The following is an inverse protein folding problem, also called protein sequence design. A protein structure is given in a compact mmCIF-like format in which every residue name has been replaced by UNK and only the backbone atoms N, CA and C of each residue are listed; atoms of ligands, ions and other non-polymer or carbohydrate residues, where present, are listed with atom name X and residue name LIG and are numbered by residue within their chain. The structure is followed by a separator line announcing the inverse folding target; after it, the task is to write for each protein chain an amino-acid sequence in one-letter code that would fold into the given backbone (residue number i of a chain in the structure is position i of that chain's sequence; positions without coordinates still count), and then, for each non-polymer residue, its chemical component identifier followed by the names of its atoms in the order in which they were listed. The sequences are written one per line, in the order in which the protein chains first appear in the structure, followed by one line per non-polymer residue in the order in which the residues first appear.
data_IF_762394359127
#
_entry.id   IF_762394359127
#
_cell.length_a   1.000
_cell.length_b   1.000
_cell.length_c   1.000
_cell.angle_alpha   90.00
_cell.angle_beta   90.00
_cell.angle_gamma   90.00
#
_symmetry.space_group_name_H-M   'P 1'
#
loop_
_entity.id
_entity.type
_entity.pdbx_description
1 polymer ?
#
# COMPACT_ATOMS: atom_id res chain seq x y z
N UNK A 1 -51.43 12.47 28.74
CA UNK A 1 -51.59 11.66 29.73
C UNK A 1 -50.94 10.76 30.13
N UNK A 2 -50.43 10.93 31.44
CA UNK A 2 -50.02 10.03 32.57
C UNK A 2 -48.97 8.56 32.42
N UNK A 3 -47.43 8.97 32.82
CA UNK A 3 -47.12 8.90 34.17
C UNK A 3 -47.04 7.54 34.90
N UNK A 4 -45.91 6.82 35.09
CA UNK A 4 -45.56 6.84 36.34
C UNK A 4 -44.27 5.99 36.09
N UNK A 5 -43.32 6.08 36.60
CA UNK A 5 -42.27 6.16 37.72
C UNK A 5 -42.36 5.59 38.84
N UNK A 6 -41.33 4.95 39.46
CA UNK A 6 -41.12 4.95 41.06
C UNK A 6 -39.93 3.12 40.79
N UNK A 7 -39.13 2.69 41.39
CA UNK A 7 -38.77 3.41 42.25
C UNK A 7 -37.13 2.33 42.95
N UNK A 8 -36.25 2.83 43.54
CA UNK A 8 -34.99 3.22 44.05
C UNK A 8 -35.38 1.62 45.28
N UNK A 9 -34.72 0.48 45.22
CA UNK A 9 -33.98 0.82 46.87
C UNK A 9 -32.62 -0.04 47.18
N UNK A 10 -31.71 1.10 47.53
CA UNK A 10 -30.56 0.24 48.01
C UNK A 10 -30.83 -0.14 49.26
N UNK A 11 -29.90 -1.31 49.98
CA UNK A 11 -28.86 -1.45 50.98
C UNK A 11 -29.12 -2.88 51.46
N UNK A 12 -28.57 -3.63 52.25
CA UNK A 12 -27.40 -4.81 52.93
C UNK A 12 -26.64 -5.37 53.05
N UNK A 13 -25.39 -4.35 53.89
CA UNK A 13 -24.27 -5.45 53.92
C UNK A 13 -24.59 -6.49 54.86
N UNK A 14 -24.03 -7.39 54.79
CA UNK A 14 -23.59 -8.72 55.81
C UNK A 14 -22.66 -9.57 55.17
N UNK A 15 -21.80 -9.59 56.21
CA UNK A 15 -20.44 -9.89 56.81
C UNK A 15 -20.01 -11.50 56.60
N UNK A 16 -18.78 -11.86 57.26
CA UNK A 16 -18.07 -12.90 56.81
C UNK A 16 -18.39 -14.30 57.56
N UNK A 17 -18.29 -15.47 56.90
CA UNK A 17 -17.55 -16.77 57.46
C UNK A 17 -17.94 -17.86 57.20
N UNK A 18 -17.33 -18.81 56.20
CA UNK A 18 -17.18 -20.23 56.85
C UNK A 18 -18.27 -20.76 55.90
N UNK A 19 -17.39 -21.41 54.48
CA UNK A 19 -17.73 -23.01 54.24
C UNK A 19 -17.04 -23.03 53.23
N UNK A 20 -16.19 -24.71 53.10
CA UNK A 20 -15.27 -25.06 52.52
C UNK A 20 -16.41 -25.76 51.76
N UNK A 21 -16.40 -25.80 50.19
CA UNK A 21 -17.17 -26.73 49.53
C UNK A 21 -16.43 -26.27 48.05
N UNK A 22 -15.42 -28.08 47.69
CA UNK A 22 -15.41 -28.18 46.46
C UNK A 22 -16.15 -27.89 44.76
N UNK A 23 -16.02 -26.64 44.36
CA UNK A 23 -16.55 -26.26 43.06
C UNK A 23 -15.56 -26.79 42.18
N UNK A 24 -15.84 -27.70 41.31
CA UNK A 24 -15.26 -28.13 40.17
C UNK A 24 -15.19 -26.74 38.94
N UNK A 25 -13.91 -26.32 38.57
CA UNK A 25 -13.88 -25.14 37.76
C UNK A 25 -14.30 -25.91 36.60
N UNK A 26 -15.61 -25.69 35.87
CA UNK A 26 -16.11 -25.81 34.66
C UNK A 26 -15.21 -25.05 34.01
N UNK A 27 -13.84 -25.49 33.27
CA UNK A 27 -13.44 -25.28 32.28
C UNK A 27 -14.72 -25.24 31.23
N UNK A 28 -15.01 -24.58 30.64
CA UNK A 28 -15.84 -24.35 29.17
C UNK A 28 -14.80 -24.59 28.38
N UNK A 29 -14.71 -25.91 27.77
CA UNK A 29 -13.53 -26.60 26.54
C UNK A 29 -14.29 -25.49 25.83
N UNK A 30 -14.34 -24.18 24.73
CA UNK A 30 -14.24 -23.89 24.07
C UNK A 30 -13.11 -24.65 23.00
N UNK A 31 -14.00 -25.71 22.65
CA UNK A 31 -13.44 -26.56 21.21
C UNK A 31 -13.11 -25.37 20.22
N UNK A 32 -11.97 -25.18 19.79
CA UNK A 32 -11.67 -24.34 18.41
C UNK A 32 -11.85 -24.51 17.66
N UNK A 33 -13.20 -24.11 16.72
CA UNK A 33 -14.08 -25.34 15.67
C UNK A 33 -12.83 -25.68 14.46
N UNK A 34 -12.78 -26.83 14.35
CA UNK A 34 -11.69 -27.05 13.41
C UNK A 34 -11.88 -26.05 11.64
N UNK A 35 -10.53 -25.83 11.41
CA UNK A 35 -10.93 -25.27 10.55
C UNK A 35 -11.40 -25.96 8.98
N UNK A 36 -12.32 -25.71 8.34
CA UNK A 36 -12.64 -26.42 6.94
C UNK A 36 -11.87 -26.07 5.65
N UNK A 37 -10.99 -25.22 6.04
CA UNK A 37 -10.57 -24.20 4.62
C UNK A 37 -10.28 -25.60 3.36
N UNK A 38 -9.57 -26.93 3.74
CA UNK A 38 -9.44 -28.31 2.44
C UNK A 38 -10.68 -28.18 1.84
N UNK A 39 -11.85 -28.58 2.43
CA UNK A 39 -13.21 -28.49 2.18
C UNK A 39 -13.50 -27.13 1.62
N UNK A 40 -13.05 -26.39 1.61
CA UNK A 40 -13.74 -25.38 1.07
C UNK A 40 -13.27 -24.93 -0.50
N UNK A 41 -11.78 -24.87 -0.08
CA UNK A 41 -10.94 -25.12 -1.41
C UNK A 41 -11.75 -26.29 -1.81
N UNK A 42 -11.93 -27.31 -1.92
CA UNK A 42 -12.19 -28.22 -2.53
C UNK A 42 -14.17 -28.24 -3.62
N UNK A 43 -14.83 -27.87 -2.62
CA UNK A 43 -16.08 -27.11 -3.17
C UNK A 43 -15.80 -26.22 -4.12
N UNK A 44 -15.05 -25.02 -4.08
CA UNK A 44 -14.40 -24.39 -5.01
C UNK A 44 -14.18 -25.35 -6.09
N UNK A 45 -13.46 -25.66 -5.87
CA UNK A 45 -12.73 -26.42 -7.51
C UNK A 45 -13.55 -27.34 -7.94
N UNK A 46 -14.16 -27.80 -7.79
CA UNK A 46 -15.42 -28.68 -7.95
C UNK A 46 -16.37 -27.89 -9.11
N UNK A 47 -16.53 -26.59 -8.02
CA UNK A 47 -17.49 -25.51 -8.83
C UNK A 47 -16.97 -25.23 -10.12
N UNK A 48 -15.39 -24.72 -10.13
CA UNK A 48 -14.85 -24.44 -11.32
C UNK A 48 -14.65 -25.47 -12.44
N UNK A 49 -14.15 -26.46 -12.21
CA UNK A 49 -14.00 -27.75 -12.60
C UNK A 49 -16.09 -28.00 -13.39
N UNK A 50 -16.77 -28.17 -12.84
CA UNK A 50 -18.28 -28.07 -13.42
C UNK A 50 -18.62 -26.75 -15.01
N UNK A 51 -18.34 -26.18 -14.50
CA UNK A 51 -17.83 -24.81 -14.78
C UNK A 51 -16.90 -24.84 -16.18
N UNK A 52 -16.11 -26.09 -16.76
CA UNK A 52 -14.82 -25.83 -17.44
C UNK A 52 -13.79 -24.59 -17.36
N UNK A 53 -14.05 -23.96 -16.09
CA UNK A 53 -12.98 -23.21 -16.00
C UNK A 53 -11.72 -23.36 -16.02
N UNK A 54 -10.49 -22.68 -16.42
CA UNK A 54 -9.44 -23.25 -15.98
C UNK A 54 -8.58 -22.49 -15.03
N UNK A 55 -7.89 -22.94 -14.18
CA UNK A 55 -7.48 -22.58 -12.77
C UNK A 55 -6.00 -22.92 -12.55
N UNK A 56 -5.21 -21.93 -11.47
CA UNK A 56 -4.23 -22.84 -11.12
C UNK A 56 -4.53 -22.21 -9.31
N UNK A 57 -3.88 -23.64 -8.68
CA UNK A 57 -3.85 -23.59 -7.19
C UNK A 57 -2.19 -23.34 -7.00
N UNK A 58 -1.96 -22.69 -5.58
CA UNK A 58 -1.26 -22.30 -4.57
C UNK A 58 -0.07 -22.52 -5.42
N UNK A 59 0.87 -23.75 -6.11
CA UNK A 59 1.86 -24.33 -6.66
C UNK A 59 2.31 -23.81 -8.03
N UNK A 60 1.50 -23.18 -8.57
CA UNK A 60 1.13 -22.33 -9.91
C UNK A 60 0.92 -21.36 -10.37
N UNK A 61 1.37 -20.45 -11.37
CA UNK A 61 1.24 -19.26 -11.49
C UNK A 61 0.74 -19.39 -12.96
N UNK A 62 -0.39 -18.68 -13.30
CA UNK A 62 -1.26 -18.61 -14.68
C UNK A 62 -0.14 -18.16 -15.80
N UNK A 63 0.72 -17.17 -15.31
CA UNK A 63 1.46 -16.79 -16.36
C UNK A 63 2.72 -16.44 -15.72
N UNK A 64 4.20 -16.32 -16.24
CA UNK A 64 5.73 -15.66 -15.95
C UNK A 64 5.34 -14.13 -15.33
N UNK A 65 4.46 -13.44 -15.97
CA UNK A 65 4.40 -12.05 -15.38
C UNK A 65 3.76 -11.81 -13.92
N UNK A 66 2.70 -12.63 -13.89
CA UNK A 66 1.81 -12.81 -12.04
C UNK A 66 2.99 -13.42 -11.74
N UNK A 67 3.71 -14.26 -11.86
CA UNK A 67 4.72 -14.89 -10.95
C UNK A 67 5.44 -13.83 -10.66
N UNK A 68 6.60 -13.18 -11.67
CA UNK A 68 7.10 -11.93 -11.48
C UNK A 68 6.54 -11.12 -10.82
N UNK A 69 5.47 -10.48 -10.98
CA UNK A 69 4.58 -9.65 -9.87
C UNK A 69 4.58 -10.23 -8.66
N UNK A 70 3.88 -11.44 -8.90
CA UNK A 70 3.82 -11.62 -6.74
C UNK A 70 5.24 -11.92 -6.13
N UNK A 71 6.28 -12.14 -7.05
CA UNK A 71 7.94 -12.55 -6.36
C UNK A 71 8.09 -10.63 -5.91
N UNK A 72 7.98 -9.94 -7.16
CA UNK A 72 8.30 -8.78 -6.57
C UNK A 72 7.39 -7.89 -5.27
N UNK A 73 6.19 -8.62 -5.04
CA UNK A 73 5.19 -8.04 -3.81
C UNK A 73 5.85 -8.55 -2.71
N UNK A 74 5.38 -7.96 -1.58
CA UNK A 74 6.00 -8.43 -0.52
C UNK A 74 4.78 -9.55 -0.10
N UNK A 75 5.85 -10.19 0.68
CA UNK A 75 4.95 -11.77 1.21
C UNK A 75 3.32 -11.12 2.25
N UNK A 76 2.30 -12.33 1.97
CA UNK A 76 1.30 -11.78 2.62
C UNK A 76 1.47 -12.22 4.77
N UNK A 77 2.46 -12.53 4.71
CA UNK A 77 2.84 -13.28 6.08
C UNK A 77 3.98 -11.96 6.81
N UNK A 78 4.72 -10.75 5.60
CA UNK A 78 5.45 -10.44 6.02
C UNK A 78 6.89 -10.76 6.81
N UNK A 79 7.07 -12.37 6.07
CA UNK A 79 8.28 -12.92 6.10
C UNK A 79 8.89 -12.68 5.19
N UNK A 80 10.15 -13.41 4.76
CA UNK A 80 10.85 -13.50 3.69
C UNK A 80 10.40 -14.70 2.99
N UNK A 81 10.14 -14.12 1.47
CA UNK A 81 9.85 -15.23 0.08
C UNK A 81 8.40 -14.35 -0.35
N UNK A 82 7.56 -15.08 -1.39
CA UNK A 82 6.70 -14.33 -2.01
C UNK A 82 5.23 -15.59 -1.77
N UNK A 83 4.29 -14.91 -1.28
CA UNK A 83 2.91 -15.86 -1.16
C UNK A 83 2.32 -16.20 -3.06
N UNK A 84 1.66 -17.34 -2.96
CA UNK A 84 0.70 -17.35 -3.57
C UNK A 84 -0.87 -17.58 -3.26
N UNK A 85 -2.23 -16.70 -3.77
CA UNK A 85 -3.29 -17.03 -3.76
C UNK A 85 -4.13 -18.52 -3.80
N UNK A 86 -5.03 -18.70 -3.12
CA UNK A 86 -5.09 -20.17 -3.16
C UNK A 86 -5.43 -20.60 -4.57
N UNK A 87 -6.20 -19.99 -5.33
CA UNK A 87 -7.00 -20.21 -6.61
C UNK A 87 -5.95 -18.54 -7.53
N UNK A 88 -5.83 -19.33 -8.72
CA UNK A 88 -5.83 -18.03 -9.90
C UNK A 88 -6.71 -18.37 -10.78
N UNK A 89 -7.45 -17.74 -11.49
CA UNK A 89 -8.50 -17.69 -13.00
C UNK A 89 -7.89 -16.48 -13.65
N UNK A 90 -8.59 -16.78 -14.90
CA UNK A 90 -8.96 -15.54 -15.55
C UNK A 90 -10.00 -15.48 -16.55
N UNK A 91 -10.50 -14.17 -16.47
CA UNK A 91 -11.71 -13.66 -16.90
C UNK A 91 -11.17 -12.91 -18.10
N UNK A 92 -12.09 -13.24 -19.41
CA UNK A 92 -11.81 -12.27 -20.54
C UNK A 92 -13.34 -11.49 -20.65
N UNK A 93 -12.61 -10.32 -20.84
CA UNK A 93 -13.89 -9.33 -21.19
C UNK A 93 -14.15 -9.26 -22.73
N UNK A 94 -15.59 -9.57 -23.04
CA UNK A 94 -16.02 -10.24 -24.63
C UNK A 94 -16.15 -8.85 -25.69
N UNK A 95 -16.00 -8.12 -24.73
CA UNK A 95 -15.89 -6.60 -25.53
C UNK A 95 -14.94 -5.92 -25.58
N UNK A 96 -13.95 -5.87 -24.68
CA UNK A 96 -12.68 -5.17 -25.30
C UNK A 96 -11.44 -6.04 -24.92
N UNK A 97 -11.55 -7.83 -25.33
CA UNK A 97 -10.34 -8.48 -25.01
C UNK A 97 -9.86 -9.17 -24.17
N UNK A 98 -9.97 -7.76 -22.99
CA UNK A 98 -9.29 -7.57 -22.08
C UNK A 98 -8.87 -8.61 -21.52
N UNK A 99 -7.69 -9.22 -20.62
CA UNK A 99 -7.56 -10.79 -19.46
C UNK A 99 -7.76 -10.15 -18.53
N UNK A 100 -8.23 -10.35 -17.78
CA UNK A 100 -8.37 -9.60 -16.03
C UNK A 100 -8.00 -10.72 -15.07
N UNK A 101 -7.09 -10.93 -14.55
CA UNK A 101 -6.34 -12.03 -13.56
C UNK A 101 -7.45 -11.70 -11.97
N UNK A 102 -7.81 -13.00 -11.57
CA UNK A 102 -8.65 -13.15 -10.73
C UNK A 102 -8.06 -13.93 -9.50
N UNK A 103 -7.48 -13.51 -8.37
CA UNK A 103 -7.28 -14.19 -7.05
C UNK A 103 -7.90 -14.18 -6.25
N UNK A 104 -8.14 -15.79 -6.11
CA UNK A 104 -9.19 -16.19 -4.50
C UNK A 104 -8.29 -16.68 -3.59
N UNK A 105 -8.85 -16.01 -2.29
CA UNK A 105 -8.66 -16.99 -1.05
C UNK A 105 -9.57 -17.68 -0.44
N UNK A 106 -9.34 -18.41 0.22
CA UNK A 106 -10.13 -18.92 0.89
C UNK A 106 -10.02 -19.03 2.84
N UNK A 107 -10.86 -19.48 3.33
CA UNK A 107 -10.77 -19.41 4.65
C UNK A 107 -11.77 -20.47 5.25
N UNK A 108 -11.65 -21.36 6.45
CA UNK A 108 -12.57 -22.49 6.70
C UNK A 108 -12.83 -21.97 8.31
N UNK A 109 -13.24 -20.91 8.66
CA UNK A 109 -13.71 -20.65 9.67
C UNK A 109 -15.09 -19.62 10.10
N UNK A 110 -15.78 -19.53 10.80
CA UNK A 110 -16.86 -18.69 11.10
C UNK A 110 -16.64 -17.11 10.82
N UNK A 111 -16.65 -16.14 10.35
CA UNK A 111 -16.38 -14.93 10.83
C UNK A 111 -15.21 -14.65 9.92
N UNK A 112 -14.40 -15.24 9.25
CA UNK A 112 -13.35 -14.63 8.50
C UNK A 112 -13.40 -14.61 7.05
N UNK A 113 -14.69 -14.01 6.49
CA UNK A 113 -14.82 -14.01 5.25
C UNK A 113 -14.09 -12.44 4.76
N UNK A 114 -14.38 -11.49 6.32
CA UNK A 114 -14.20 -9.65 5.44
C UNK A 114 -14.22 -9.28 6.79
N UNK A 115 -12.63 -8.21 6.82
CA UNK A 115 -12.61 -7.30 7.61
C UNK A 115 -12.67 -6.10 7.44
N UNK A 116 -13.55 -5.25 7.72
CA UNK A 116 -13.16 -4.05 7.61
C UNK A 116 -12.67 -2.67 8.49
N UNK A 117 -12.12 -1.56 7.87
CA UNK A 117 -11.71 -0.34 8.83
C UNK A 117 -13.38 0.02 9.45
N UNK A 118 -13.01 1.28 10.33
CA UNK A 118 -13.92 1.85 11.10
C UNK A 118 -14.76 2.68 9.45
N UNK A 119 -13.93 3.42 8.77
CA UNK A 119 -14.54 3.78 7.36
C UNK A 119 -15.34 2.99 7.02
N UNK A 120 -15.20 1.17 6.87
CA UNK A 120 -16.41 0.66 6.14
C UNK A 120 -15.19 0.09 5.19
N UNK A 121 -13.81 0.34 5.04
CA UNK A 121 -13.12 -0.29 3.47
C UNK A 121 -12.26 -1.46 4.22
N UNK A 122 -11.79 -2.21 3.57
CA UNK A 122 -11.51 -3.72 3.22
C UNK A 122 -10.15 -3.57 4.03
N UNK A 123 -9.51 -3.66 5.07
CA UNK A 123 -8.74 -3.51 6.24
C UNK A 123 -7.27 -3.83 5.33
N UNK A 124 -6.43 -3.09 4.75
CA UNK A 124 -5.30 -3.86 4.41
C UNK A 124 -3.92 -3.52 5.48
N UNK A 125 -4.16 -1.80 5.49
CA UNK A 125 -3.34 -0.91 6.25
C UNK A 125 -3.80 -0.95 8.04
N UNK A 126 -2.74 -0.70 8.29
CA UNK A 126 -2.87 -0.63 9.79
C UNK A 126 -3.54 1.42 9.91
N UNK A 127 -4.85 1.81 9.91
CA UNK A 127 -5.41 3.15 10.20
C UNK A 127 -5.17 3.51 11.41
N UNK A 128 -4.59 3.45 12.62
CA UNK A 128 -4.07 3.61 13.64
C UNK A 128 -3.47 2.78 14.46
N UNK A 129 -1.91 3.65 15.03
CA UNK A 129 -1.20 2.75 15.77
C UNK A 129 -1.83 1.84 16.70
N UNK A 130 -2.07 0.65 16.62
CA UNK A 130 -2.06 -0.53 17.78
C UNK A 130 -1.55 0.05 18.83
N UNK A 131 -2.18 0.41 19.99
CA UNK A 131 -0.96 1.02 21.15
C UNK A 131 0.07 -0.02 21.24
N UNK A 132 1.21 0.43 21.19
CA UNK A 132 2.40 -0.67 21.40
C UNK A 132 2.51 -0.55 23.01
N UNK A 133 1.80 -1.80 23.25
CA UNK A 133 2.31 -2.14 24.95
C UNK A 133 4.04 -1.37 24.84
N UNK A 134 3.88 -0.51 25.61
CA UNK A 134 6.04 0.17 26.09
C UNK A 134 6.76 -1.15 25.80
N UNK A 135 7.72 -1.34 25.19
CA UNK A 135 8.52 -2.00 25.00
C UNK A 135 8.42 -3.14 23.84
N UNK A 136 7.20 -3.07 23.10
CA UNK A 136 7.24 -4.09 21.61
C UNK A 136 8.17 -3.68 20.88
N UNK A 137 9.01 -4.78 20.44
CA UNK A 137 10.21 -4.59 19.43
C UNK A 137 9.83 -4.48 17.89
N UNK A 138 8.62 -4.10 17.17
CA UNK A 138 8.24 -3.58 16.33
C UNK A 138 6.53 -3.00 16.34
N UNK A 139 6.79 -1.63 17.00
CA UNK A 139 5.31 -0.74 16.58
C UNK A 139 5.07 -0.88 15.27
N UNK A 140 3.62 -0.92 15.50
CA UNK A 140 3.59 -0.69 13.97
C UNK A 140 2.76 0.96 13.90
N UNK A 141 3.00 1.11 12.91
CA UNK A 141 2.17 2.67 12.29
C UNK A 141 1.66 2.61 11.79
N UNK A 142 1.03 3.65 11.76
CA UNK A 142 -0.52 4.15 10.84
C UNK A 142 0.43 4.20 9.45
N UNK A 143 -0.38 3.48 8.30
CA UNK A 143 0.04 2.84 7.03
C UNK A 143 0.89 1.78 6.93
N UNK A 144 0.84 0.89 8.00
CA UNK A 144 1.96 -0.29 7.48
C UNK A 144 0.81 -1.09 7.27
N UNK A 145 1.47 -2.18 6.56
CA UNK A 145 0.49 -3.46 6.40
C UNK A 145 -0.10 -4.18 7.23
N UNK A 146 -1.52 -4.60 7.87
CA UNK A 146 -1.94 -5.51 8.52
C UNK A 146 -1.67 -6.66 8.01
N UNK A 147 -0.58 -7.29 8.57
CA UNK A 147 -0.86 -8.82 8.04
C UNK A 147 -1.56 -9.72 8.50
N UNK A 148 -1.57 -9.64 9.55
CA UNK A 148 -2.82 -10.34 10.77
C UNK A 148 -4.05 -10.13 10.38
N UNK A 149 -4.70 -9.39 9.27
CA UNK A 149 -5.95 -9.18 8.90
C UNK A 149 -5.79 -9.66 7.49
N UNK A 150 -5.21 -9.29 6.90
CA UNK A 150 -4.51 -10.01 5.61
C UNK A 150 -5.04 -11.55 5.11
N UNK A 151 -3.94 -12.08 6.29
CA UNK A 151 -3.92 -13.51 6.89
C UNK A 151 -5.05 -14.20 6.83
N UNK A 152 -5.59 -13.88 7.92
CA UNK A 152 -6.82 -14.44 8.52
C UNK A 152 -8.44 -14.01 7.45
N UNK A 153 -8.37 -13.10 6.94
CA UNK A 153 -9.50 -12.84 6.53
C UNK A 153 -9.39 -13.04 4.77
N UNK A 154 -10.54 -13.86 3.75
CA UNK A 154 -10.31 -14.26 2.60
C UNK A 154 -10.36 -13.12 1.95
N UNK A 155 -11.29 -12.42 1.96
CA UNK A 155 -11.59 -11.03 0.82
C UNK A 155 -10.09 -9.96 1.34
N UNK A 156 -9.63 -10.16 2.17
CA UNK A 156 -8.30 -9.39 2.38
C UNK A 156 -7.02 -9.43 1.80
N UNK A 157 -7.08 -10.90 2.29
CA UNK A 157 -5.69 -11.45 1.49
C UNK A 157 -5.80 -11.75 -0.15
N UNK A 158 -6.79 -12.01 -0.62
CA UNK A 158 -7.63 -11.72 -2.30
C UNK A 158 -6.89 -10.34 -2.97
N UNK A 159 -7.54 -9.13 -1.86
CA UNK A 159 -7.56 -8.15 -2.56
C UNK A 159 -5.94 -7.40 -2.51
N UNK A 160 -4.92 -7.90 -1.21
CA UNK A 160 -4.07 -7.94 -1.40
C UNK A 160 -3.25 -8.38 -2.57
N UNK A 161 -3.82 -9.81 -3.13
CA UNK A 161 -3.05 -9.88 -4.34
C UNK A 161 -3.31 -9.75 -4.97
N UNK A 162 -4.83 -9.42 -5.34
CA UNK A 162 -5.05 -8.64 -6.94
C UNK A 162 -4.30 -6.70 -6.94
N UNK A 163 -4.38 -6.59 -5.62
CA UNK A 163 -3.25 -5.20 -6.07
C UNK A 163 -2.21 -5.07 -6.07
N UNK A 164 -1.33 -6.24 -5.64
CA UNK A 164 0.14 -6.36 -6.21
C UNK A 164 0.14 -6.94 -7.05
N UNK A 165 -0.42 -7.87 -7.92
CA UNK A 165 -0.57 -8.51 -9.48
C UNK A 165 -0.70 -7.01 -10.22
N UNK A 166 -1.78 -6.09 -9.98
CA UNK A 166 -1.73 -4.60 -10.53
C UNK A 166 -0.46 -3.79 -10.43
N UNK A 167 -0.06 -3.50 -9.45
CA UNK A 167 1.09 -2.63 -9.27
C UNK A 167 2.27 -3.06 -9.65
N UNK A 168 2.86 -4.48 -9.30
CA UNK A 168 3.62 -5.01 -10.19
C UNK A 168 4.28 -5.16 -11.94
N UNK A 169 2.84 -5.16 -12.09
CA UNK A 169 1.82 -5.79 -13.48
C UNK A 169 2.68 -4.94 -14.66
N UNK A 170 2.54 -4.97 -15.48
CA UNK A 170 3.08 -4.15 -16.78
C UNK A 170 1.38 -4.16 -17.85
N UNK A 171 1.26 -5.36 -17.75
CA UNK A 171 -0.10 -5.93 -18.35
C UNK A 171 -1.36 -5.59 -18.49
N UNK A 172 -1.40 -5.41 -16.78
CA UNK A 172 -2.28 -5.39 -16.10
C UNK A 172 -3.21 -4.22 -14.85
N UNK A 173 -3.91 -3.67 -15.84
CA UNK A 173 -4.00 -2.24 -15.20
C UNK A 173 -6.16 -2.86 -14.02
N UNK A 174 -5.91 -3.49 -14.03
CA UNK A 174 -6.99 -4.32 -13.32
C UNK A 174 -7.31 -5.96 -13.01
N UNK A 175 -7.84 -6.22 -12.17
CA UNK A 175 -8.00 -7.69 -11.60
C UNK A 175 -8.94 -7.60 -10.18
N UNK A 176 -9.44 -8.76 -10.20
CA UNK A 176 -10.52 -8.89 -9.18
C UNK A 176 -10.15 -10.04 -8.13
N UNK A 177 -10.49 -9.59 -7.22
CA UNK A 177 -10.33 -10.17 -5.98
C UNK A 177 -11.58 -10.99 -5.58
N UNK A 178 -11.19 -12.25 -5.29
CA UNK A 178 -12.29 -12.94 -4.78
C UNK A 178 -12.45 -13.79 -3.05
N UNK A 179 -12.88 -13.21 -2.45
CA UNK A 179 -12.68 -14.04 -1.00
C UNK A 179 -13.63 -15.09 -0.81
N UNK A 180 -13.46 -16.32 -0.58
CA UNK A 180 -14.30 -17.85 -0.42
C UNK A 180 -14.45 -18.03 1.60
N UNK A 181 -15.15 -18.55 2.10
CA UNK A 181 -15.02 -18.57 3.34
C UNK A 181 -16.25 -20.15 3.52
N UNK A 182 -16.27 -20.64 4.38
CA UNK A 182 -17.45 -22.04 4.38
C UNK A 182 -16.80 -22.32 6.32
N UNK A 183 -18.29 -22.48 6.58
CA UNK A 183 -18.11 -23.02 8.29
C UNK A 183 -18.96 -24.17 8.46
N UNK A 184 -18.91 -24.98 9.52
CA UNK A 184 -19.65 -25.92 10.04
C UNK A 184 -20.78 -24.93 11.03
N UNK A 185 -22.12 -24.48 10.58
CA UNK A 185 -23.09 -24.02 11.46
C UNK A 185 -23.65 -25.71 11.97
N UNK A 186 -24.63 -25.27 13.27
CA UNK A 186 -25.42 -26.31 13.92
C UNK A 186 -25.79 -27.29 13.10
N UNK A 187 -26.82 -26.63 11.89
CA UNK A 187 -27.60 -27.43 11.50
C UNK A 187 -27.23 -27.98 9.98
N UNK A 188 -25.95 -27.29 9.12
CA UNK A 188 -25.40 -27.46 7.95
C UNK A 188 -24.58 -26.49 8.15
N UNK A 189 -23.53 -27.11 6.53
CA UNK A 189 -22.30 -26.15 6.10
C UNK A 189 -22.71 -24.93 5.73
N UNK A 190 -22.01 -23.86 5.55
CA UNK A 190 -22.65 -22.58 4.94
C UNK A 190 -21.01 -21.72 4.05
N UNK A 191 -21.34 -21.46 2.79
CA UNK A 191 -19.80 -21.11 2.39
C UNK A 191 -20.39 -19.98 2.10
N UNK A 192 -19.66 -18.44 1.76
CA UNK A 192 -19.36 -17.00 1.81
C UNK A 192 -18.77 -16.51 0.88
N UNK A 193 -19.22 -15.97 0.04
CA UNK A 193 -18.23 -15.08 -1.40
C UNK A 193 -18.54 -13.88 -0.83
N UNK A 194 -17.57 -12.90 -1.43
CA UNK A 194 -17.46 -11.43 -1.84
C UNK A 194 -16.20 -11.19 -2.86
N UNK A 195 -16.77 -10.98 -4.01
CA UNK A 195 -16.37 -10.24 -5.28
C UNK A 195 -15.95 -8.93 -5.40
N UNK A 196 -14.93 -8.06 -5.29
CA UNK A 196 -14.32 -7.43 -5.63
C UNK A 196 -13.91 -6.82 -6.89
N UNK A 197 -13.69 -5.93 -7.50
CA UNK A 197 -13.06 -5.04 -8.69
C UNK A 197 -11.64 -4.16 -8.13
N UNK A 198 -10.71 -4.08 -8.79
CA UNK A 198 -9.10 -3.82 -8.50
C UNK A 198 -8.98 -3.04 -9.41
N UNK A 199 -8.65 -1.79 -9.88
CA UNK A 199 -7.97 -1.22 -10.97
C UNK A 199 -6.90 -0.15 -11.00
N UNK A 200 -6.34 0.19 -11.67
CA UNK A 200 -5.12 1.47 -11.50
C UNK A 200 -5.97 2.73 -11.57
N UNK A 201 -7.08 2.89 -12.43
CA UNK A 201 -7.88 3.75 -12.65
C UNK A 201 -8.70 3.83 -11.65
N UNK A 202 -9.35 3.03 -10.59
CA UNK A 202 -9.54 3.29 -9.39
C UNK A 202 -9.07 3.30 -7.85
N UNK A 203 -7.98 3.99 -8.34
CA UNK A 203 -6.57 3.71 -7.62
C UNK A 203 -6.44 3.00 -6.52
N UNK A 204 -6.56 1.93 -6.93
CA UNK A 204 -6.70 0.94 -6.42
C UNK A 204 -7.56 0.40 -4.93
N UNK A 205 -8.72 1.22 -5.06
CA UNK A 205 -10.10 1.01 -4.39
C UNK A 205 -10.41 -0.25 -4.89
N UNK A 206 -10.77 -1.47 -3.73
CA UNK A 206 -11.44 -2.39 -3.99
C UNK A 206 -12.93 -1.91 -4.14
N UNK A 207 -13.90 -2.44 -4.94
CA UNK A 207 -15.47 -1.86 -5.03
C UNK A 207 -16.07 -3.28 -5.35
N UNK A 208 -16.88 -3.59 -4.78
CA UNK A 208 -17.67 -5.01 -4.32
C UNK A 208 -18.41 -5.08 -6.06
N UNK A 209 -18.48 -6.31 -6.32
CA UNK A 209 -19.57 -6.05 -7.26
C UNK A 209 -19.99 -7.29 -7.12
N UNK A 210 -20.14 -7.97 -6.26
CA UNK A 210 -20.88 -9.37 -5.61
C UNK A 210 -20.60 -10.21 -4.66
N UNK A 211 -21.88 -10.87 -4.30
CA UNK A 211 -21.21 -12.17 -3.70
C UNK A 211 -21.90 -13.60 -3.93
N UNK A 212 -21.77 -13.65 -5.22
CA UNK A 212 -22.16 -15.02 -5.61
C UNK A 212 -21.02 -15.59 -6.80
N UNK A 213 -20.45 -16.76 -6.46
CA UNK A 213 -19.35 -17.80 -7.62
C UNK A 213 -19.80 -17.50 -8.68
N UNK A 214 -21.17 -17.67 -9.07
CA UNK A 214 -21.75 -17.80 -10.41
C UNK A 214 -21.08 -16.98 -10.76
N UNK A 215 -20.72 -15.54 -10.89
CA UNK A 215 -20.25 -14.36 -11.41
C UNK A 215 -19.15 -14.80 -12.16
N UNK A 216 -18.30 -15.55 -11.85
CA UNK A 216 -17.26 -15.69 -12.18
C UNK A 216 -17.12 -17.14 -13.92
N UNK A 217 -18.39 -17.13 -13.81
CA UNK A 217 -18.38 -18.06 -14.94
C UNK A 217 -19.03 -17.60 -16.37
N UNK A 218 -18.18 -18.17 -17.18
CA UNK A 218 -18.35 -17.67 -18.59
C UNK A 218 -20.02 -17.59 -19.24
N UNK A 219 -20.75 -18.17 -18.46
CA UNK A 219 -22.44 -18.05 -18.68
C UNK A 219 -23.14 -16.15 -18.26
N UNK A 220 -22.41 -16.16 -17.07
CA UNK A 220 -22.58 -14.61 -16.62
C UNK A 220 -21.51 -13.92 -16.74
N UNK A 221 -20.54 -14.03 -17.64
CA UNK A 221 -19.01 -12.76 -18.17
C UNK A 221 -19.99 -11.62 -18.30
N UNK A 222 -20.87 -11.68 -18.85
CA UNK A 222 -21.70 -10.21 -19.66
C UNK A 222 -22.51 -9.39 -18.16
N UNK A 223 -23.09 -9.73 -16.84
CA UNK A 223 -23.53 -9.81 -15.90
C UNK A 223 -22.26 -9.14 -14.82
N UNK A 224 -20.79 -10.02 -15.24
CA UNK A 224 -19.99 -9.97 -14.49
C UNK A 224 -19.01 -8.41 -14.72
N UNK A 225 -19.21 -8.12 -16.27
CA UNK A 225 -18.49 -7.12 -17.06
C UNK A 225 -19.37 -5.52 -16.86
N UNK A 226 -20.57 -5.68 -16.45
CA UNK A 226 -21.73 -4.56 -16.20
C UNK A 226 -21.52 -4.19 -14.92
N UNK A 227 -21.13 -5.28 -14.19
CA UNK A 227 -21.22 -4.83 -12.58
C UNK A 227 -19.24 -4.44 -12.53
N UNK A 228 -18.38 -4.37 -13.30
CA UNK A 228 -17.35 -3.86 -13.62
C UNK A 228 -17.31 -2.93 -14.16
N UNK A 229 -17.97 -2.61 -15.24
CA UNK A 229 -18.20 -1.00 -15.66
C UNK A 229 -19.08 -0.21 -14.13
N UNK A 230 -20.02 -0.54 -13.87
CA UNK A 230 -20.72 0.11 -12.57
C UNK A 230 -19.74 0.24 -11.23
N UNK A 231 -18.79 -0.76 -11.07
CA UNK A 231 -17.45 -0.14 -10.17
C UNK A 231 -16.56 0.87 -10.65
N UNK A 232 -16.76 1.20 -11.74
CA UNK A 232 -15.68 2.44 -11.71
C UNK A 232 -16.08 3.63 -11.60
N UNK A 233 -14.35 4.33 -10.77
CA UNK A 233 -15.22 5.01 -9.98
C UNK A 233 -15.06 6.57 -11.05
N UNK A 234 -16.56 7.09 -10.09
CA UNK A 234 -17.13 8.59 -11.21
C UNK A 234 -15.37 9.56 -10.95
N UNK A 235 -15.62 10.65 -11.99
CA UNK A 235 -15.07 11.76 -11.73
C UNK A 235 -14.63 12.26 -10.84
N UNK A 236 -15.57 12.83 -9.88
CA UNK A 236 -15.97 13.35 -8.15
C UNK A 236 -15.08 12.32 -7.51
N UNK A 237 -15.40 10.76 -7.56
CA UNK A 237 -14.58 10.43 -6.39
C UNK A 237 -13.14 9.97 -6.73
N UNK A 238 -12.77 10.12 -7.94
CA UNK A 238 -11.48 10.40 -8.24
C UNK A 238 -11.02 11.48 -7.92
N UNK A 239 -11.75 12.68 -8.19
CA UNK A 239 -10.47 14.09 -7.54
C UNK A 239 -10.67 13.99 -5.68
N UNK A 240 -11.95 13.13 -5.12
CA UNK A 240 -11.50 13.68 -3.88
C UNK A 240 -10.18 12.69 -3.51
N UNK A 241 -10.12 10.97 -4.16
CA UNK A 241 -8.88 10.57 -4.03
C UNK A 241 -7.64 11.34 -4.12
N UNK A 242 -7.72 11.88 -5.04
CA UNK A 242 -6.56 12.63 -5.24
C UNK A 242 -6.46 13.90 -4.52
N UNK A 243 -6.95 14.31 -4.33
CA UNK A 243 -7.18 15.40 -2.82
C UNK A 243 -6.47 15.29 -1.45
N UNK A 244 -6.92 13.66 -1.51
CA UNK A 244 -6.64 12.98 0.38
C UNK A 244 -5.28 12.51 -0.17
N UNK A 245 -4.92 12.15 -1.08
CA UNK A 245 -3.37 11.68 -1.31
C UNK A 245 -2.28 12.53 -1.29
N UNK A 246 -2.57 14.10 -2.31
CA UNK A 246 -2.24 15.24 -2.14
C UNK A 246 -2.37 15.89 -0.83
N UNK A 247 -3.18 16.21 0.21
CA UNK A 247 -2.66 16.14 1.43
C UNK A 247 -2.30 15.51 1.98
N UNK A 248 -2.26 14.26 2.36
CA UNK A 248 -1.30 13.16 3.39
C UNK A 248 0.33 13.23 2.82
N UNK A 249 0.53 13.73 1.12
CA UNK A 249 2.19 14.14 0.96
C UNK A 249 2.25 15.36 1.36
N UNK A 250 1.11 16.02 1.56
CA UNK A 250 1.69 18.04 2.50
C UNK A 250 2.11 17.73 3.72
N UNK A 251 1.10 16.72 3.98
CA UNK A 251 1.51 16.54 5.53
C UNK A 251 2.93 15.35 6.07
N UNK A 252 3.17 14.61 5.21
CA UNK A 252 4.06 13.81 5.62
C UNK A 252 5.41 15.03 4.70
N UNK A 253 5.34 15.62 4.42
CA UNK A 253 6.68 16.47 3.55
C UNK A 253 6.96 17.74 4.78
N UNK A 254 5.30 18.12 5.60
CA UNK A 254 5.35 18.76 6.73
C UNK A 254 6.34 18.51 7.57
N UNK A 255 6.04 16.95 7.98
CA UNK A 255 6.43 15.94 8.95
C UNK A 255 7.76 16.08 9.06
N UNK A 256 8.53 15.84 7.59
CA UNK A 256 10.24 14.95 7.14
C UNK A 256 10.50 16.80 7.52
N UNK A 257 10.25 17.70 6.89
CA UNK A 257 10.99 19.19 6.94
C UNK A 257 10.97 19.90 8.56
N UNK A 258 10.11 19.31 9.85
CA UNK A 258 10.03 19.97 10.83
C UNK A 258 11.02 18.56 11.53
N UNK A 259 10.84 17.45 11.50
CA UNK A 259 11.58 16.18 11.85
C UNK A 259 13.65 16.86 11.41
N UNK A 260 13.75 17.40 10.43
CA UNK A 260 15.15 17.71 9.75
C UNK A 260 15.47 19.04 10.21
N UNK A 261 14.56 19.92 10.53
CA UNK A 261 15.04 21.10 10.96
C UNK A 261 14.64 21.41 12.83
N UNK A 262 13.86 20.68 13.66
CA UNK A 262 13.82 20.72 15.02
C UNK A 262 14.85 19.84 15.67
N UNK A 263 14.65 18.17 15.08
CA UNK A 263 15.34 17.09 15.83
C UNK A 263 16.77 16.95 15.05
N UNK A 264 17.06 17.48 14.49
CA UNK A 264 18.83 17.80 13.84
C UNK A 264 18.98 18.97 12.92
N UNK A 265 18.68 19.84 13.13
CA UNK A 265 19.08 21.18 13.10
C UNK A 265 19.89 21.39 11.60
N UNK A 266 18.97 20.99 10.83
CA UNK A 266 19.49 21.25 9.50
C UNK A 266 19.10 22.00 8.77
N UNK A 267 20.23 22.60 8.13
CA UNK A 267 19.72 24.16 7.06
C UNK A 267 18.66 23.98 6.61
N UNK A 268 18.23 25.30 5.78
CA UNK A 268 17.01 24.24 4.73
C UNK A 268 17.20 24.28 3.64
N UNK A 269 18.24 24.94 2.93
CA UNK A 269 18.55 24.01 1.59
C UNK A 269 19.01 22.85 1.33
N UNK A 270 20.03 22.76 3.09
CA UNK A 270 20.48 21.27 2.94
C UNK A 270 19.35 20.06 3.35
N UNK A 271 17.98 20.34 4.00
CA UNK A 271 16.82 19.82 3.47
C UNK A 271 16.20 19.36 2.28
N UNK A 272 16.35 20.52 1.95
CA UNK A 272 16.12 19.67 0.05
C UNK A 272 16.65 19.32 -0.74
N UNK A 273 18.10 18.90 -0.62
CA UNK A 273 19.18 18.14 -1.21
C UNK A 273 18.91 17.13 -0.76
N UNK A 274 19.10 16.74 0.79
CA UNK A 274 18.93 15.17 1.65
C UNK A 274 17.53 14.76 0.60
N UNK A 275 16.09 15.54 1.17
CA UNK A 275 14.46 15.24 0.30
C UNK A 275 14.90 14.32 -0.92
N UNK A 276 15.65 15.26 -1.94
CA UNK A 276 15.87 15.00 -3.08
C UNK A 276 16.62 14.04 -3.40
N UNK A 277 17.77 13.97 -2.96
CA UNK A 277 19.25 12.52 -3.44
C UNK A 277 18.64 11.10 -2.62
N UNK A 278 17.49 11.26 -1.40
CA UNK A 278 16.55 10.29 -0.93
C UNK A 278 15.87 9.76 -2.02
N UNK A 279 14.84 10.28 -2.56
CA UNK A 279 13.93 10.04 -3.36
C UNK A 279 14.60 9.21 -5.08
N UNK A 280 15.58 10.51 -4.95
CA UNK A 280 16.74 9.69 -6.56
C UNK A 280 17.08 8.24 -6.12
N UNK A 281 17.69 8.31 -5.01
CA UNK A 281 18.12 7.07 -4.43
C UNK A 281 17.32 5.81 -4.06
N UNK A 282 15.90 6.55 -3.52
CA UNK A 282 14.70 5.58 -3.49
C UNK A 282 14.09 4.75 -4.55
N UNK A 283 14.30 5.70 -6.39
CA UNK A 283 13.24 5.78 -7.20
C UNK A 283 14.01 4.00 -8.18
N UNK A 284 15.60 4.61 -7.91
CA UNK A 284 16.00 3.42 -8.92
C UNK A 284 15.36 3.41 -10.38
N UNK A 285 16.22 2.66 -11.39
CA UNK A 285 15.79 3.02 -12.86
C UNK A 285 15.59 1.12 -13.16
N UNK A 286 14.41 0.69 -13.51
CA UNK A 286 14.29 -0.58 -13.71
C UNK A 286 14.95 -1.36 -15.00
N UNK A 287 15.30 -2.46 -14.28
CA UNK A 287 16.21 -3.51 -15.27
C UNK A 287 17.49 -2.73 -15.16
N UNK A 288 17.93 -1.37 -14.56
CA UNK A 288 19.54 -1.03 -14.72
C UNK A 288 19.90 -0.69 -13.25
N UNK A 289 19.24 -0.23 -12.31
CA UNK A 289 19.70 0.36 -11.04
C UNK A 289 18.76 -0.09 -9.99
N UNK A 290 19.09 -0.68 -8.48
CA UNK A 290 17.59 -1.24 -8.47
C UNK A 290 17.61 0.30 -7.01
N UNK A 291 16.73 0.01 -6.68
CA UNK A 291 16.09 0.91 -5.49
C UNK A 291 16.95 0.94 -4.37
N UNK A 292 17.54 1.68 -4.01
CA UNK A 292 17.89 1.89 -2.11
C UNK A 292 17.14 1.25 -0.95
N UNK A 293 17.67 0.16 -0.59
CA UNK A 293 17.15 -0.21 0.50
C UNK A 293 17.46 -0.24 2.10
N UNK A 294 16.73 -0.26 2.98
CA UNK A 294 17.09 0.08 4.34
C UNK A 294 18.05 -0.62 5.15
N UNK A 295 18.73 -1.94 4.23
CA UNK A 295 19.23 -3.29 4.33
C UNK A 295 20.43 -2.81 3.49
N UNK A 296 20.82 -1.95 2.85
CA UNK A 296 22.14 -1.46 2.13
C UNK A 296 22.72 -0.50 2.91
N UNK A 297 22.52 0.40 4.16
CA UNK A 297 22.67 1.28 4.81
C UNK A 297 22.58 0.66 6.51
N UNK A 298 24.62 0.36 6.68
CA UNK A 298 25.43 -0.28 7.46
C UNK A 298 25.19 0.23 8.76
N UNK A 299 25.63 1.70 8.36
CA UNK A 299 26.20 2.51 9.82
C UNK A 299 27.67 2.53 9.74
N UNK A 300 28.54 1.89 8.13
CA UNK A 300 30.22 1.74 8.75
C UNK A 300 30.56 3.37 8.75
N UNK A 301 31.54 3.10 9.32
CA UNK A 301 32.23 4.44 9.46
C UNK A 301 33.52 5.21 8.44
N UNK A 302 33.64 4.05 7.59
CA UNK A 302 35.23 4.05 6.71
C UNK A 302 34.63 5.21 5.47
N UNK A 303 35.33 5.84 4.81
CA UNK A 303 35.50 6.94 4.02
C UNK A 303 35.17 5.87 2.86
N UNK A 304 34.88 5.12 2.29
CA UNK A 304 33.73 4.55 1.12
C UNK A 304 32.98 3.49 1.32
N UNK A 305 32.67 3.40 3.15
CA UNK A 305 31.55 2.42 3.10
C UNK A 305 30.46 3.48 4.02
N UNK A 306 30.62 4.27 4.39
CA UNK A 306 29.78 4.65 5.53
C UNK A 306 28.15 5.28 4.12
N UNK A 307 27.28 5.28 5.63
CA UNK A 307 25.80 5.14 4.50
C UNK A 307 25.81 6.85 3.28
N UNK A 308 26.00 7.69 3.68
CA UNK A 308 26.30 8.93 2.87
C UNK A 308 26.73 8.33 1.20
N UNK A 309 27.88 7.79 1.78
CA UNK A 309 28.11 7.15 0.44
C UNK A 309 27.77 6.53 -0.62
N UNK A 310 27.33 5.73 0.23
CA UNK A 310 26.14 4.83 -0.24
C UNK A 310 25.26 5.19 -1.10
N UNK A 311 24.52 5.88 -0.41
CA UNK A 311 23.44 7.47 -1.29
C UNK A 311 24.31 7.80 -1.98
N UNK A 312 25.68 8.33 -2.42
CA UNK A 312 26.18 9.06 -3.58
C UNK A 312 26.46 8.31 -4.25
N UNK A 313 26.74 6.78 -4.26
CA UNK A 313 26.95 5.95 -5.06
C UNK A 313 25.33 5.51 -6.25
N UNK A 314 24.41 5.61 -5.49
CA UNK A 314 23.09 5.21 -5.99
C UNK A 314 22.56 6.18 -7.02
N UNK A 315 22.66 7.36 -6.31
CA UNK A 315 22.59 8.65 -6.72
C UNK A 315 23.26 8.87 -8.31
N UNK A 316 24.63 8.73 -8.15
CA UNK A 316 24.88 8.62 -9.59
C UNK A 316 24.68 7.55 -10.91
N UNK A 317 24.83 6.40 -9.81
CA UNK A 317 23.87 5.79 -10.93
C UNK A 317 22.67 5.86 -11.03
N UNK A 318 21.47 6.26 -10.73
CA UNK A 318 20.63 6.81 -11.22
C UNK A 318 20.68 7.75 -12.37
N UNK A 319 21.33 8.73 -11.82
CA UNK A 319 21.56 10.40 -12.71
C UNK A 319 22.29 9.90 -14.02
N UNK A 320 23.37 8.94 -14.12
CA UNK A 320 23.48 8.12 -15.01
C UNK A 320 22.92 7.48 -16.07
N UNK A 321 22.33 6.31 -15.83
CA UNK A 321 21.33 5.74 -16.51
C UNK A 321 19.57 6.34 -16.71
N UNK A 322 19.34 7.52 -16.00
CA UNK A 322 18.67 8.74 -16.70
C UNK A 322 19.10 9.48 -18.02
N UNK A 323 20.22 9.47 -18.01
CA UNK A 323 20.76 10.09 -19.13
C UNK A 323 21.49 11.85 -19.04
N UNK A 324 20.90 12.11 -18.01
CA UNK A 324 21.45 13.48 -17.30
C UNK A 324 22.95 13.89 -18.13
N UNK A 325 22.94 14.96 -19.01
CA UNK A 325 24.72 15.31 -19.37
C UNK A 325 25.47 15.36 -18.02
N UNK A 326 27.28 14.74 -18.29
CA UNK A 326 28.08 14.76 -17.24
C UNK A 326 28.03 16.24 -16.45
N UNK A 327 28.15 17.55 -17.72
CA UNK A 327 28.41 18.67 -16.72
C UNK A 327 26.96 18.67 -15.82
N UNK A 328 25.98 18.78 -16.12
CA UNK A 328 24.72 19.10 -15.59
C UNK A 328 25.08 17.75 -14.06
N UNK A 329 25.07 16.60 -14.35
CA UNK A 329 25.34 15.33 -13.16
C UNK A 329 26.07 16.06 -12.12
N UNK A 330 27.53 16.27 -12.32
CA UNK A 330 28.72 16.51 -11.66
C UNK A 330 28.04 18.18 -10.73
N UNK A 331 27.40 18.87 -11.33
CA UNK A 331 27.01 20.15 -10.99
C UNK A 331 25.79 19.98 -9.22
N UNK A 332 25.25 18.72 -9.91
CA UNK A 332 23.83 18.04 -8.91
C UNK A 332 25.07 17.66 -8.13
N UNK A 333 25.95 16.30 -8.15
CA UNK A 333 26.63 15.46 -7.64
C UNK A 333 27.31 16.40 -6.53
N UNK A 334 28.27 17.51 -6.87
CA UNK A 334 29.25 18.37 -5.97
C UNK A 334 27.77 18.64 -4.91
N UNK A 335 26.58 19.00 -4.95
CA UNK A 335 25.86 19.90 -4.34
C UNK A 335 25.10 18.58 -3.45
N UNK A 336 25.14 17.42 -4.02
CA UNK A 336 24.59 16.69 -2.95
C UNK A 336 25.56 16.26 -1.88
N UNK A 337 26.98 15.73 -2.28
CA UNK A 337 27.62 15.71 -1.33
C UNK A 337 28.44 16.04 -0.49
N UNK A 338 27.81 17.76 -0.31
CA UNK A 338 27.65 18.59 1.04
C UNK A 338 26.47 17.88 1.48
N UNK A 339 25.70 17.63 1.68
CA UNK A 339 25.15 17.41 2.47
C UNK A 339 25.17 15.35 3.01
N UNK A 340 25.49 14.50 2.21
CA UNK A 340 25.63 12.95 2.40
C UNK A 340 26.90 12.82 2.56
N UNK A 341 27.80 13.56 2.08
CA UNK A 341 29.40 13.34 2.52
C UNK A 341 30.35 13.81 3.59
N UNK A 342 30.03 15.76 3.28
CA UNK A 342 30.79 16.21 4.14
C UNK A 342 29.71 16.61 5.36
N UNK A 343 28.55 16.25 5.45
CA UNK A 343 27.79 16.45 6.91
C UNK A 343 28.16 15.11 7.49
N UNK A 344 29.17 15.03 8.03
CA UNK A 344 29.35 13.83 8.89
C UNK A 344 28.62 13.23 10.24
N UNK A 345 27.57 14.60 11.29
CA UNK A 345 26.89 14.58 12.04
C UNK A 345 25.58 13.68 11.27
N UNK A 346 25.70 12.93 10.06
CA UNK A 346 24.56 12.68 9.43
C UNK A 346 24.67 11.13 9.16
N UNK A 347 25.64 10.86 8.58
CA UNK A 347 26.18 9.57 8.58
C UNK A 347 26.93 9.06 9.70
N UNK A 348 27.74 9.69 10.79
CA UNK A 348 28.16 8.72 11.55
C UNK A 348 26.78 8.31 12.85
N UNK A 349 27.29 7.04 12.77
CA UNK A 349 26.40 6.13 13.32
C UNK A 349 25.82 6.76 14.88
N UNK A 350 24.75 6.53 15.91
CA UNK A 350 24.34 6.64 16.92
C UNK A 350 24.08 5.46 17.23
N UNK A 351 24.64 4.34 18.28
CA UNK A 351 24.07 3.05 18.73
C UNK A 351 24.05 2.15 17.28
N UNK A 352 24.74 2.41 16.11
CA UNK A 352 24.80 1.72 15.35
C UNK A 352 24.00 1.95 13.96
N UNK A 353 23.12 3.00 14.37
CA UNK A 353 22.25 3.63 13.12
C UNK A 353 22.24 4.60 12.69
N UNK A 354 22.36 4.92 11.18
CA UNK A 354 22.79 6.77 11.07
C UNK A 354 21.60 7.14 11.15
N UNK A 355 21.39 8.69 10.92
CA UNK A 355 20.97 9.68 10.71
C UNK A 355 19.97 9.30 9.61
N UNK A 356 21.10 9.22 8.56
CA UNK A 356 20.39 9.55 6.88
C UNK A 356 19.87 7.97 6.80
N UNK A 357 20.32 6.59 7.39
CA UNK A 357 19.11 5.69 7.61
C UNK A 357 17.80 5.82 8.46
N UNK A 358 17.29 6.33 9.38
CA UNK A 358 16.53 7.18 10.19
C UNK A 358 15.66 8.01 9.53
N UNK A 359 16.19 9.21 8.91
CA UNK A 359 15.28 9.92 7.85
C UNK A 359 14.47 9.09 6.59
N UNK A 360 15.77 8.43 6.15
CA UNK A 360 15.48 7.43 4.59
C UNK A 360 14.28 6.35 5.12
N UNK A 361 14.20 5.91 6.20
CA UNK A 361 13.20 4.99 6.87
C UNK A 361 11.70 5.72 6.75
N UNK A 362 11.78 6.89 6.92
CA UNK A 362 10.44 7.73 6.78
C UNK A 362 10.32 8.10 5.65
N UNK A 363 11.48 8.60 4.31
CA UNK A 363 11.46 8.93 3.55
C UNK A 363 11.09 7.66 2.60
N UNK A 364 11.26 6.76 2.44
CA UNK A 364 10.60 5.11 2.25
C UNK A 364 9.04 4.73 2.77
N UNK A 365 8.68 4.90 3.90
CA UNK A 365 7.58 4.56 3.93
C UNK A 365 6.42 5.98 3.86
N UNK A 366 6.78 6.77 3.96
CA UNK A 366 5.57 8.25 3.67
C UNK A 366 5.76 8.83 2.27
N UNK A 367 6.99 8.87 1.43
CA UNK A 367 7.05 9.79 0.29
C UNK A 367 7.04 8.61 -1.28
N UNK A 368 7.97 7.55 -0.98
CA UNK A 368 8.48 6.58 -1.79
C UNK A 368 7.34 5.93 -2.97
N UNK A 369 6.18 5.69 -1.63
CA UNK A 369 5.01 4.97 -2.55
C UNK A 369 4.51 5.58 -3.36
N UNK A 370 3.96 6.96 -3.26
CA UNK A 370 3.71 8.32 -4.49
C UNK A 370 4.55 7.99 -5.06
N UNK A 371 5.92 8.30 -5.14
CA UNK A 371 6.88 8.59 -6.48
C UNK A 371 6.72 7.33 -6.84
N UNK A 372 6.75 5.75 -6.40
CA UNK A 372 7.23 4.80 -7.36
C UNK A 372 5.86 4.59 -7.71
N UNK A 373 4.54 5.05 -7.81
CA UNK A 373 3.10 4.28 -8.41
C UNK A 373 3.36 4.91 -9.90
N UNK A 374 3.38 3.67 -10.62
CA UNK A 374 2.99 4.03 -11.85
C UNK A 374 1.24 4.06 -12.04
N UNK A 375 0.89 4.86 -12.44
CA UNK A 375 -0.78 4.96 -12.31
C UNK A 375 -1.33 5.95 -11.89
N UNK A 376 -0.62 6.86 -10.62
CA UNK A 376 -1.35 8.12 -10.46
C UNK A 376 -1.17 9.05 -11.52
N UNK A 377 -2.07 8.84 -12.89
CA UNK A 377 -2.28 9.48 -14.31
C UNK A 377 -3.18 10.74 -13.27
N UNK A 378 -3.37 10.85 -12.09
CA UNK A 378 -4.24 12.30 -11.39
C UNK A 378 -3.33 13.04 -10.62
N UNK A 379 -1.89 12.25 -9.73
CA UNK A 379 -1.27 13.05 -8.96
C UNK A 379 0.20 13.66 -9.85
N UNK A 380 0.01 15.10 -9.38
CA UNK A 380 1.02 15.43 -9.88
C UNK A 380 2.31 15.74 -8.78
N UNK A 381 2.79 14.20 -8.64
CA UNK A 381 3.35 14.14 -7.16
C UNK A 381 5.11 15.43 -7.61
N UNK A 382 5.73 15.35 -8.95
CA UNK A 382 7.07 15.95 -8.54
C UNK A 382 6.44 17.55 -8.60
N UNK A 383 5.27 18.18 -9.30
CA UNK A 383 5.20 19.69 -8.98
C UNK A 383 4.88 20.18 -7.67
N UNK A 384 4.72 18.89 -6.95
CA UNK A 384 3.77 19.24 -5.77
C UNK A 384 4.66 19.19 -4.64
N UNK A 385 5.84 18.14 -4.87
CA UNK A 385 7.01 18.30 -3.94
C UNK A 385 7.89 19.09 -4.55
N UNK A 386 8.27 19.85 -5.89
CA UNK A 386 8.47 20.84 -5.99
C UNK A 386 7.72 22.12 -5.22
N UNK A 387 6.80 22.51 -5.14
CA UNK A 387 6.52 23.71 -4.63
C UNK A 387 6.76 23.28 -3.27
N UNK A 388 6.44 22.35 -2.62
CA UNK A 388 6.93 22.32 -1.00
C UNK A 388 8.15 22.45 -0.82
N UNK A 389 8.82 21.93 -1.26
CA UNK A 389 10.37 22.02 -1.38
C UNK A 389 10.86 23.44 -0.94
N UNK A 390 10.78 24.20 -2.22
CA UNK A 390 10.82 25.26 -2.62
C UNK A 390 9.82 26.49 -1.46
N UNK A 391 8.75 26.25 -0.57
CA UNK A 391 8.65 26.96 0.43
C UNK A 391 9.62 26.71 1.30
N UNK A 392 10.13 25.77 1.59
CA UNK A 392 11.10 25.47 3.03
C UNK A 392 12.75 26.53 2.96
N UNK A 393 12.88 26.74 1.57
CA UNK A 393 14.10 27.71 0.99
C UNK A 393 13.77 29.15 1.18
N UNK A 394 14.13 30.13 1.66
CA UNK A 394 13.85 31.26 2.05
C UNK A 394 14.08 32.13 0.81
N UNK A 395 14.12 32.08 -0.24
CA UNK A 395 13.94 32.56 -1.97
C UNK A 395 14.13 33.85 -1.80
N UNK A 396 14.92 35.43 -1.72
CA UNK A 396 14.63 36.60 -1.93
C UNK A 396 13.98 37.11 -3.08
N UNK A 397 13.24 38.13 -2.73
CA UNK A 397 12.47 38.43 -3.16
C UNK A 397 12.58 39.00 -4.89
N UNK A 398 14.15 39.16 -5.14
CA UNK A 398 14.24 39.39 -6.46
C UNK A 398 14.27 38.04 -7.24
N UNK A 399 14.41 37.29 -6.83
CA UNK A 399 14.55 35.74 -7.17
C UNK A 399 13.37 34.94 -7.84
N UNK A 400 12.15 35.08 -6.46
CA UNK A 400 10.92 34.50 -6.13
C UNK A 400 10.39 35.00 -7.75
N UNK A 401 10.74 36.04 -8.67
CA UNK A 401 9.84 36.30 -9.78
C UNK A 401 10.03 36.12 -11.16
N UNK A 402 11.34 34.81 -11.17
CA UNK A 402 11.87 34.19 -12.23
C UNK A 402 11.33 32.86 -11.78
N UNK A 403 10.88 32.60 -11.02
CA UNK A 403 10.67 30.87 -10.97
C UNK A 403 8.80 30.88 -10.64
N UNK A 404 8.51 31.28 -11.24
CA UNK A 404 7.04 30.88 -11.87
C UNK A 404 6.54 29.52 -12.19
N UNK A 405 6.22 28.80 -11.77
CA UNK A 405 5.45 27.63 -11.97
C UNK A 405 3.98 27.86 -12.11
N UNK A 406 3.84 27.51 -13.64
CA UNK A 406 2.75 27.72 -14.12
C UNK A 406 1.45 26.86 -13.60
N UNK A 407 0.08 27.40 -13.20
CA UNK A 407 -0.59 26.40 -12.03
C UNK A 407 -1.32 25.44 -12.90
N UNK A 408 -1.45 24.05 -12.16
CA UNK A 408 -2.14 23.20 -12.62
C UNK A 408 -3.22 23.56 -13.49
N UNK A 409 -4.06 23.80 -13.29
CA UNK A 409 -5.41 24.36 -13.75
C UNK A 409 -5.08 24.65 -15.05
N UNK A 410 -4.41 25.60 -15.64
CA UNK A 410 -3.60 26.43 -16.77
C UNK A 410 -3.22 25.17 -17.72
N UNK A 411 -2.33 24.89 -17.14
CA UNK A 411 -1.50 23.65 -17.60
C UNK A 411 -2.30 22.42 -18.07
N UNK A 412 -3.39 22.06 -17.49
CA UNK A 412 -4.16 21.18 -17.83
C UNK A 412 -4.93 21.81 -18.89
N UNK A 413 -5.84 23.11 -18.81
CA UNK A 413 -6.38 23.55 -19.67
C UNK A 413 -5.67 23.89 -21.36
N UNK A 414 -4.43 24.03 -21.13
CA UNK A 414 -3.55 24.38 -21.92
C UNK A 414 -3.73 22.79 -23.23
N UNK A 415 -3.39 21.70 -22.22
CA UNK A 415 -3.16 20.60 -22.86
C UNK A 415 -4.19 19.84 -23.28
N UNK A 416 -5.47 20.26 -22.43
CA UNK A 416 -6.65 19.67 -23.34
C UNK A 416 -6.84 20.54 -24.70
N UNK A 417 -6.78 21.75 -24.77
CA UNK A 417 -7.43 22.76 -25.38
C UNK A 417 -6.63 22.80 -26.99
N UNK A 418 -4.85 22.21 -26.85
CA UNK A 418 -4.24 21.83 -27.83
C UNK A 418 -4.03 20.17 -28.46
N UNK A 419 -5.86 19.30 -27.32
CA UNK A 419 -5.83 17.59 -27.64
C UNK A 419 -4.25 17.03 -27.56
N UNK A 420 -3.54 17.09 -26.87
CA UNK A 420 -2.46 16.69 -26.30
C UNK A 420 -3.09 15.19 -26.16
N UNK A 421 -1.78 14.23 -26.85
CA UNK A 421 -2.70 12.90 -26.56
C UNK A 421 -1.40 11.98 -26.64
N UNK A 422 -1.03 10.73 -26.31
CA UNK A 422 0.24 9.91 -26.25
C UNK A 422 1.55 10.23 -27.14
N UNK A 423 0.70 10.20 -28.51
CA UNK A 423 1.62 10.59 -29.71
C UNK A 423 1.83 11.88 -30.11
N UNK A 424 1.88 12.98 -29.05
CA UNK A 424 1.69 14.57 -29.20
C UNK A 424 3.09 14.60 -28.77
N UNK A 425 4.04 15.72 -29.69
CA UNK A 425 4.97 16.01 -29.82
C UNK A 425 4.91 17.39 -28.93
N UNK A 426 5.17 17.74 -27.29
CA UNK A 426 5.17 18.61 -26.76
C UNK A 426 6.40 19.65 -26.73
N UNK A 427 6.36 20.90 -27.13
CA UNK A 427 7.59 21.56 -27.36
C UNK A 427 7.42 22.66 -26.06
N UNK A 428 8.58 23.26 -24.96
CA UNK A 428 8.34 24.29 -24.05
C UNK A 428 9.24 25.06 -23.81
N UNK A 429 9.07 26.29 -24.43
CA UNK A 429 10.49 27.19 -24.65
C UNK A 429 11.02 28.20 -23.20
#
# INVERSE_FOLDING_TARGET
MNFDTIGIKRNGNFDSSDVTASGGCFLEDTEMAKSIEPEVKNWFAQALSQHKTKYCIEQRTLNVEIENALKAAPSKSGGNGYGRPDFQLMVKDPTTLKNIPVMVEAKGTKGKLLKLTKLGEVELTTVYPKDSKEGATNPHKAGDLCYTTIQNYAVNGAVFYAQNIIKYSNSYDAAIAVGINGYDDTTERKYQCEIYYISKENAFVPKKLGDDIQLLFEKNIHTLMRAVNSATLTDAEKERLTKNAETQIDDNLKRLNQMMHDGLHIEANSRVHLMAGMIMAGLGVEGKVAALELSDLHGYTTASGHDGRVFMNRITDFLRERGLPEEKREIVLNKLSTVFVNAQGLWIPENGVSRLKTLYAEVQRTILPYARTKGSQYLDFTGRLFNVLTDWVTIPDGDKNDVVLTPRYITNLMARLCEVDRDSYVWDY
#
